data_IF_267198121118
#
_entry.id   IF_267198121118
#
_cell.length_a   1.000
_cell.length_b   1.000
_cell.length_c   1.000
_cell.angle_alpha   90.00
_cell.angle_beta   90.00
_cell.angle_gamma   90.00
#
_symmetry.space_group_name_H-M   'P 1'
#
loop_
_entity.id
_entity.type
_entity.pdbx_description
1 polymer ?
#
# COMPACT_ATOMS: atom_id res chain seq x y z
N UNK A 1 12.51 -13.02 27.78
CA UNK A 1 11.39 -13.76 27.68
C UNK A 1 11.20 -15.38 27.80
N UNK A 2 10.94 -15.68 29.02
CA UNK A 2 10.48 -17.21 29.14
C UNK A 2 10.47 -17.72 28.26
N UNK A 3 10.97 -18.75 27.67
CA UNK A 3 11.03 -20.28 26.58
C UNK A 3 9.92 -20.48 26.22
N UNK A 4 9.18 -20.92 28.18
CA UNK A 4 7.58 -20.96 27.85
C UNK A 4 6.64 -20.37 27.54
N UNK A 5 6.78 -18.78 27.32
CA UNK A 5 5.51 -17.94 27.18
C UNK A 5 5.78 -17.76 25.30
N UNK A 6 6.64 -18.09 24.35
CA UNK A 6 7.21 -18.43 23.13
C UNK A 6 6.56 -19.28 22.60
N UNK A 7 6.38 -20.67 23.65
CA UNK A 7 5.96 -21.66 22.93
C UNK A 7 4.61 -21.66 22.82
N UNK A 8 4.07 -20.96 23.74
CA UNK A 8 2.40 -20.67 23.97
C UNK A 8 2.10 -19.55 23.14
N UNK A 9 2.64 -18.91 23.28
CA UNK A 9 2.05 -17.44 21.72
C UNK A 9 2.23 -17.97 20.39
N UNK A 10 3.27 -19.10 20.18
CA UNK A 10 3.36 -19.46 19.12
C UNK A 10 2.19 -20.38 18.81
N UNK A 11 1.84 -21.22 19.66
CA UNK A 11 0.79 -22.06 19.44
C UNK A 11 -0.74 -21.53 19.38
N UNK A 12 -0.71 -20.36 19.88
CA UNK A 12 -1.97 -19.31 20.07
C UNK A 12 -1.95 -18.45 18.30
N UNK A 13 -0.21 -18.58 17.88
CA UNK A 13 -0.83 -17.81 16.47
C UNK A 13 -1.01 -18.91 15.46
N UNK A 14 -0.65 -20.15 16.03
CA UNK A 14 -0.94 -21.38 14.66
C UNK A 14 -2.31 -21.50 14.79
N UNK A 15 -3.21 -21.79 16.28
CA UNK A 15 -4.71 -22.48 15.81
C UNK A 15 -5.43 -21.12 15.23
N UNK A 16 -5.01 -19.23 15.63
CA UNK A 16 -5.76 -18.75 15.37
C UNK A 16 -5.60 -18.81 13.51
N UNK A 17 -4.15 -18.97 12.89
CA UNK A 17 -4.51 -19.09 11.58
C UNK A 17 -4.97 -20.68 11.30
N UNK A 18 -4.97 -21.64 12.00
CA UNK A 18 -6.01 -22.88 11.25
C UNK A 18 -7.71 -22.69 11.36
N UNK A 19 -7.90 -20.94 12.35
CA UNK A 19 -9.51 -21.14 12.35
C UNK A 19 -9.49 -20.06 10.87
N UNK A 20 -8.69 -19.31 10.37
CA UNK A 20 -8.54 -18.59 9.35
C UNK A 20 -9.06 -19.53 7.83
N UNK A 21 -10.12 -19.43 7.48
CA UNK A 21 -10.32 -20.02 6.35
C UNK A 21 -9.72 -19.37 4.98
N UNK A 22 -8.62 -19.45 4.97
CA UNK A 22 -7.63 -18.46 3.81
C UNK A 22 -6.26 -19.23 3.42
N UNK A 23 -5.40 -18.90 2.71
CA UNK A 23 -3.98 -18.94 2.63
C UNK A 23 -3.35 -17.62 3.22
N UNK A 24 -3.93 -16.82 3.33
CA UNK A 24 -3.20 -15.55 3.19
C UNK A 24 -3.40 -15.39 4.97
N UNK A 25 -2.45 -14.86 5.28
CA UNK A 25 -2.30 -14.80 7.04
C UNK A 25 -1.78 -13.43 7.18
N UNK A 26 -0.85 -13.14 6.33
CA UNK A 26 -0.41 -11.96 5.79
C UNK A 26 -1.58 -10.53 5.48
N UNK A 27 -1.07 -9.56 4.98
CA UNK A 27 -1.06 -8.65 4.46
C UNK A 27 -1.35 -8.95 2.88
N UNK A 28 -2.81 -9.09 2.10
CA UNK A 28 -2.69 -9.29 0.90
C UNK A 28 -2.24 -8.32 -0.39
N UNK A 29 -1.72 -8.78 -1.59
CA UNK A 29 -1.04 -7.56 -2.26
C UNK A 29 -1.97 -7.45 -3.53
N UNK A 30 -3.20 -8.36 -3.73
CA UNK A 30 -3.96 -8.35 -4.78
C UNK A 30 -3.46 -9.37 -6.45
N UNK A 31 -2.00 -9.70 -6.11
CA UNK A 31 -1.37 -10.77 -6.96
C UNK A 31 -1.81 -11.99 -6.38
N UNK A 32 -2.78 -12.27 -6.70
CA UNK A 32 -3.96 -14.17 -6.01
C UNK A 32 -2.06 -14.96 -6.09
N UNK A 33 -1.75 -15.36 -6.81
CA UNK A 33 -0.38 -16.11 -7.23
C UNK A 33 1.10 -15.69 -6.06
N UNK A 34 1.02 -14.50 -6.25
CA UNK A 34 1.76 -14.16 -5.15
C UNK A 34 1.26 -14.63 -4.09
N UNK A 35 0.28 -14.27 -3.87
CA UNK A 35 -0.16 -14.04 -2.16
C UNK A 35 -0.42 -15.25 -1.44
N UNK A 36 -0.84 -16.28 -2.64
CA UNK A 36 -0.44 -18.17 -2.41
C UNK A 36 0.53 -18.28 -1.97
N UNK A 37 1.79 -18.00 -2.44
CA UNK A 37 3.43 -18.15 -2.75
C UNK A 37 3.86 -17.75 -1.13
N UNK A 38 3.52 -16.13 -1.06
CA UNK A 38 4.22 -15.97 0.24
C UNK A 38 3.36 -16.01 1.75
N UNK A 39 1.85 -16.42 1.56
CA UNK A 39 0.84 -15.93 2.40
C UNK A 39 0.48 -14.92 2.87
N UNK A 40 0.85 -13.93 1.85
CA UNK A 40 0.49 -12.13 2.24
C UNK A 40 1.47 -11.93 2.81
N UNK A 41 2.14 -10.55 3.33
CA UNK A 41 3.30 -9.63 3.50
C UNK A 41 2.94 -9.70 5.17
N UNK A 42 4.07 -10.79 5.57
CA UNK A 42 4.04 -10.65 7.01
C UNK A 42 4.16 -9.31 7.91
N UNK A 43 3.96 -9.34 9.61
CA UNK A 43 4.36 -8.57 10.12
C UNK A 43 5.68 -8.62 10.83
N UNK A 44 6.69 -7.23 10.62
CA UNK A 44 8.44 -7.54 10.65
C UNK A 44 8.74 -7.61 9.47
N UNK A 45 8.12 -7.97 8.58
CA UNK A 45 9.00 -8.36 7.46
C UNK A 45 9.95 -7.32 6.86
N UNK A 46 11.11 -7.34 5.98
CA UNK A 46 11.42 -6.40 5.20
C UNK A 46 11.49 -6.87 3.69
N UNK A 47 10.66 -6.46 2.87
CA UNK A 47 10.58 -7.13 1.53
C UNK A 47 11.50 -5.72 0.67
N UNK A 48 12.54 -6.10 -0.21
CA UNK A 48 12.67 -5.65 -1.29
C UNK A 48 12.39 -5.83 -2.73
N UNK A 49 11.71 -5.25 -3.47
CA UNK A 49 11.19 -5.24 -4.85
C UNK A 49 12.79 -4.40 -5.72
N UNK A 50 13.17 -5.12 -6.72
CA UNK A 50 14.29 -5.07 -7.33
C UNK A 50 13.84 -4.97 -9.22
N UNK A 51 13.94 -3.71 -10.13
CA UNK A 51 14.07 -4.19 -11.50
C UNK A 51 14.71 -3.22 -11.92
N UNK A 52 14.95 -3.45 -13.54
CA UNK A 52 15.83 -2.48 -14.05
C UNK A 52 15.23 -1.41 -14.28
N UNK A 53 15.77 -0.11 -14.52
CA UNK A 53 14.70 0.87 -14.79
C UNK A 53 13.75 0.89 -15.84
N UNK A 54 12.61 1.28 -15.69
CA UNK A 54 11.52 1.19 -17.05
C UNK A 54 10.94 0.36 -17.19
N UNK A 55 10.82 -1.05 -16.07
CA UNK A 55 10.51 -2.27 -16.47
C UNK A 55 8.93 -2.22 -15.35
N UNK A 56 8.60 -1.25 -14.80
CA UNK A 56 6.74 -0.76 -13.98
C UNK A 56 7.25 -1.33 -12.60
N UNK A 57 8.44 -0.93 -12.10
CA UNK A 57 8.79 -1.53 -10.52
C UNK A 57 7.83 -0.26 -9.54
N UNK A 58 7.68 0.91 -9.88
CA UNK A 58 6.79 2.01 -9.28
C UNK A 58 4.84 1.23 -9.67
N UNK A 59 4.84 1.24 -10.88
CA UNK A 59 3.19 0.37 -11.30
C UNK A 59 3.22 -0.69 -10.98
N UNK A 60 3.74 -1.66 -10.15
CA UNK A 60 3.21 -2.76 -9.52
C UNK A 60 3.15 -2.59 -8.03
N UNK A 61 4.28 -1.60 -7.74
CA UNK A 61 4.15 -1.36 -6.30
C UNK A 61 3.01 -0.27 -5.92
N UNK A 62 2.58 0.47 -7.03
CA UNK A 62 0.97 1.24 -6.57
C UNK A 62 -0.22 0.57 -6.52
N UNK A 63 0.07 -0.98 -7.30
CA UNK A 63 -1.07 -1.71 -7.83
C UNK A 63 -1.23 -2.33 -6.47
N UNK A 64 -0.32 -2.52 -5.52
CA UNK A 64 -0.15 -3.38 -4.43
C UNK A 64 -1.00 -2.43 -3.16
N UNK A 65 -0.37 -1.36 -3.65
CA UNK A 65 -0.63 -0.08 -2.34
C UNK A 65 -2.01 -0.06 -2.66
N UNK A 66 -2.92 0.26 -4.08
CA UNK A 66 -4.38 0.42 -4.01
C UNK A 66 -4.80 -0.45 -3.01
N UNK A 67 -4.40 -1.58 -3.67
CA UNK A 67 -5.63 -2.79 -3.06
C UNK A 67 -4.92 -3.06 -1.85
N UNK A 68 -4.54 -2.77 -1.20
CA UNK A 68 -4.06 -3.09 0.29
C UNK A 68 -5.13 -1.85 0.95
N UNK A 69 -4.79 -0.13 0.81
CA UNK A 69 -5.42 0.92 1.26
C UNK A 69 -6.73 0.84 0.58
N UNK A 70 -7.69 0.62 -0.74
CA UNK A 70 -8.55 0.79 -1.22
C UNK A 70 -9.68 -0.62 -1.44
N UNK A 71 -9.21 -1.82 -1.21
CA UNK A 71 -9.96 -3.13 -1.01
C UNK A 71 -9.73 -3.61 0.37
N UNK A 72 -8.40 -3.46 1.21
CA UNK A 72 -8.55 -4.04 2.20
C UNK A 72 -8.56 -2.84 3.54
N UNK A 73 -8.39 -1.68 3.84
CA UNK A 73 -8.47 -0.65 4.61
C UNK A 73 -7.53 -0.83 5.50
N UNK A 74 -6.46 -0.84 4.86
CA UNK A 74 -5.13 -0.64 5.62
C UNK A 74 -4.31 0.73 5.32
N UNK A 75 -4.10 1.03 6.20
CA UNK A 75 -2.97 2.19 6.46
C UNK A 75 -1.78 1.98 6.06
N UNK A 76 -1.54 2.71 4.87
CA UNK A 76 -0.28 2.49 3.49
C UNK A 76 0.58 3.89 4.19
N UNK A 77 1.60 4.17 4.06
CA UNK A 77 2.63 5.20 3.55
C UNK A 77 3.80 5.01 2.63
N UNK A 78 3.51 5.80 1.98
CA UNK A 78 4.48 5.82 0.45
C UNK A 78 5.32 6.79 1.00
N UNK A 79 6.51 6.88 0.84
CA UNK A 79 7.24 7.94 0.88
C UNK A 79 8.42 7.64 -0.47
N UNK A 80 8.00 8.75 -1.32
CA UNK A 80 8.55 8.46 -2.66
C UNK A 80 10.10 9.82 -2.87
N UNK A 81 10.87 8.93 -3.15
CA UNK A 81 11.75 9.35 -3.53
C UNK A 81 12.23 9.91 -4.90
N UNK A 82 11.62 9.65 -5.61
CA UNK A 82 12.24 9.54 -7.29
C UNK A 82 10.26 10.52 -7.99
N UNK A 83 9.43 10.18 -7.48
CA UNK A 83 8.36 10.87 -8.35
C UNK A 83 7.63 12.40 -7.14
N UNK A 84 7.15 12.95 -7.59
CA UNK A 84 6.37 13.86 -6.26
C UNK A 84 4.30 13.52 -5.81
N UNK A 85 3.79 13.65 -5.10
CA UNK A 85 3.16 13.11 -4.57
C UNK A 85 1.71 13.50 -5.54
N UNK A 86 2.11 14.22 -6.62
CA UNK A 86 0.99 14.63 -7.52
C UNK A 86 1.22 13.63 -8.97
N UNK A 87 2.16 13.55 -9.01
CA UNK A 87 2.71 12.72 -9.86
C UNK A 87 2.15 10.93 -9.77
N UNK A 88 2.28 10.74 -8.10
CA UNK A 88 1.81 9.59 -7.90
C UNK A 88 0.13 9.21 -8.14
N UNK A 89 -0.26 10.49 -6.95
CA UNK A 89 -1.72 10.30 -7.50
C UNK A 89 -2.34 10.19 -8.75
N UNK A 90 -1.82 11.55 -9.65
CA UNK A 90 -2.63 11.11 -10.69
C UNK A 90 -2.42 9.56 -11.64
N UNK A 91 -1.58 8.85 -11.34
CA UNK A 91 -1.18 7.06 -11.36
C UNK A 91 -2.65 6.76 -10.59
N UNK A 92 -2.55 6.52 -9.48
CA UNK A 92 -3.39 6.48 -8.66
C UNK A 92 -4.94 6.72 -9.29
N UNK A 93 -5.13 7.89 -9.29
CA UNK A 93 -6.50 8.14 -10.06
C UNK A 93 -7.14 7.58 -11.30
N UNK A 94 -6.00 7.67 -12.42
CA UNK A 94 -5.68 6.62 -13.40
C UNK A 94 -6.17 5.41 -13.39
N UNK A 95 -5.69 4.51 -12.18
CA UNK A 95 -5.81 3.63 -11.94
C UNK A 95 -7.52 2.81 -11.68
N UNK A 96 -7.52 3.69 -10.48
CA UNK A 96 -9.00 3.42 -9.78
C UNK A 96 -10.21 3.73 -10.53
N UNK A 97 -9.52 5.24 -11.21
CA UNK A 97 -11.04 5.43 -12.03
C UNK A 97 -10.87 4.65 -13.57
N UNK A 98 -9.81 3.88 -13.96
CA UNK A 98 -10.01 3.57 -15.14
C UNK A 98 -9.68 4.51 -16.49
N UNK A 99 -9.30 6.00 -16.41
CA UNK A 99 -9.31 7.07 -17.09
C UNK A 99 -8.17 6.68 -17.40
N UNK A 100 -7.82 7.21 -18.89
CA UNK A 100 -6.40 7.18 -19.46
C UNK A 100 -5.82 8.03 -18.80
N UNK A 101 -4.67 7.66 -18.44
CA UNK A 101 -3.55 9.15 -17.61
C UNK A 101 -2.88 9.90 -18.36
N UNK A 102 -2.89 9.94 -19.77
CA UNK A 102 -2.93 10.78 -20.77
C UNK A 102 -4.11 12.11 -20.57
N UNK A 103 -5.35 11.57 -20.33
CA UNK A 103 -6.91 12.52 -20.53
C UNK A 103 -6.17 13.54 -19.20
N UNK A 104 -6.33 12.68 -18.51
CA UNK A 104 -5.81 13.11 -16.64
C UNK A 104 -4.38 14.25 -16.59
N UNK A 105 -3.61 14.48 -17.57
CA UNK A 105 -2.21 15.28 -17.44
C UNK A 105 -2.77 16.41 -18.62
N UNK A 106 -3.55 16.40 -19.76
CA UNK A 106 -3.76 17.37 -20.94
C UNK A 106 -5.26 17.08 -20.18
N UNK A 107 -6.08 17.40 -18.84
CA UNK A 107 -7.31 17.84 -18.49
C UNK A 107 -8.25 17.63 -19.68
N UNK A 108 -8.40 16.96 -20.78
CA UNK A 108 -9.15 16.66 -21.94
C UNK A 108 -10.14 15.37 -21.36
N UNK A 109 -11.19 15.81 -20.64
CA UNK A 109 -12.00 14.31 -19.91
C UNK A 109 -13.40 14.75 -20.90
N UNK A 110 -13.95 13.82 -20.75
CA UNK A 110 -15.32 13.39 -21.58
C UNK A 110 -16.32 13.72 -19.67
N UNK A 111 -17.68 13.94 -19.60
CA UNK A 111 -18.30 14.11 -18.93
C UNK A 111 -18.31 13.18 -17.91
N UNK A 112 -18.57 11.44 -18.33
CA UNK A 112 -18.18 10.17 -18.03
C UNK A 112 -17.02 10.13 -17.38
N UNK A 113 -15.97 10.72 -17.96
CA UNK A 113 -14.61 10.70 -17.40
C UNK A 113 -14.43 11.17 -15.89
N UNK A 114 -15.07 12.34 -16.25
CA UNK A 114 -15.34 13.18 -14.76
C UNK A 114 -16.17 12.76 -13.73
N UNK A 115 -16.98 12.31 -13.81
CA UNK A 115 -18.12 11.25 -12.76
C UNK A 115 -17.00 10.29 -12.51
N UNK A 116 -16.63 9.61 -13.23
CA UNK A 116 -15.39 8.25 -12.60
C UNK A 116 -14.49 9.37 -11.64
N UNK A 117 -14.13 10.01 -12.12
CA UNK A 117 -12.15 10.92 -11.71
C UNK A 117 -13.35 11.11 -10.09
N UNK A 118 -14.49 12.13 -9.98
CA UNK A 118 -14.32 12.73 -8.95
C UNK A 118 -14.87 10.87 -7.74
N UNK A 119 -15.74 10.31 -7.94
CA UNK A 119 -15.73 9.16 -7.20
C UNK A 119 -14.80 8.39 -6.79
N UNK A 120 -13.63 8.04 -7.81
CA UNK A 120 -12.75 7.56 -7.39
C UNK A 120 -11.48 8.67 -6.22
N UNK A 121 -12.22 9.81 -6.63
CA UNK A 121 -10.77 10.94 -5.85
C UNK A 121 -11.68 10.94 -4.35
N UNK A 122 -13.27 10.59 -4.03
CA UNK A 122 -13.46 10.31 -2.53
C UNK A 122 -13.49 9.46 -2.19
N UNK A 123 -13.09 8.08 -2.91
CA UNK A 123 -13.07 6.87 -2.11
C UNK A 123 -11.14 7.02 -1.81
N UNK A 124 -10.58 7.53 -2.71
CA UNK A 124 -8.97 8.23 -2.23
C UNK A 124 -8.56 8.48 -1.10
N UNK A 125 -9.65 9.60 -0.58
CA UNK A 125 -9.65 10.60 0.46
C UNK A 125 -10.27 10.32 1.42
N UNK A 126 -10.92 9.45 1.03
CA UNK A 126 -11.46 8.30 2.27
C UNK A 126 -10.56 7.57 2.77
N UNK A 127 -9.54 6.33 2.13
CA UNK A 127 -8.48 6.01 2.66
C UNK A 127 -7.62 6.25 3.89
N UNK A 128 -7.09 5.47 4.74
CA UNK A 128 -5.71 5.61 4.63
C UNK A 128 -4.64 5.52 4.23
N UNK A 129 -4.38 6.05 3.03
CA UNK A 129 -3.03 6.37 2.21
C UNK A 129 -2.83 7.88 2.77
N UNK A 130 -1.20 7.94 2.92
CA UNK A 130 -0.12 8.76 3.16
C UNK A 130 0.69 8.98 2.30
N UNK A 131 1.29 9.77 1.40
CA UNK A 131 2.08 9.60 0.59
C UNK A 131 3.11 11.14 1.03
N UNK A 132 4.43 11.08 1.32
CA UNK A 132 5.35 11.99 1.22
C UNK A 132 6.43 11.68 0.59
N UNK A 133 6.62 12.75 0.13
CA UNK A 133 7.37 13.45 -1.16
C UNK A 133 8.81 14.34 -0.97
N UNK A 134 9.14 14.38 0.92
CA UNK A 134 9.77 15.00 1.09
C UNK A 134 11.52 14.85 0.32
N UNK A 135 11.92 15.68 -0.26
CA UNK A 135 13.12 15.51 -1.23
C UNK A 135 14.48 15.56 0.38
N UNK A 136 15.45 14.42 0.23
CA UNK A 136 16.16 14.21 0.70
C UNK A 136 15.59 13.54 2.30
N UNK A 137 14.60 13.20 2.64
CA UNK A 137 14.20 12.76 4.23
C UNK A 137 15.43 11.87 4.19
N UNK A 138 15.92 12.30 5.76
CA UNK A 138 16.41 11.37 6.45
C UNK A 138 15.79 10.01 7.21
N UNK A 139 16.10 8.79 7.39
CA UNK A 139 15.54 7.27 8.66
C UNK A 139 15.18 8.58 9.49
N UNK A 140 15.69 8.92 10.32
CA UNK A 140 15.06 9.55 11.65
C UNK A 140 13.82 10.39 11.25
N UNK A 141 13.36 11.32 10.07
CA UNK A 141 12.43 11.78 9.96
C UNK A 141 11.49 11.16 9.58
N UNK A 142 11.88 9.76 8.58
CA UNK A 142 10.78 8.81 8.07
C UNK A 142 10.44 7.99 9.72
N UNK A 143 11.26 7.70 10.28
CA UNK A 143 10.54 6.99 11.67
C UNK A 143 9.72 7.75 12.32
N UNK A 144 10.14 9.48 12.55
CA UNK A 144 9.54 10.06 13.27
C UNK A 144 8.07 10.01 12.59
N UNK A 145 7.91 10.31 11.29
CA UNK A 145 6.74 10.81 10.54
C UNK A 145 5.83 9.27 10.82
N UNK A 146 6.02 7.89 10.43
CA UNK A 146 5.55 6.83 10.73
C UNK A 146 4.65 6.59 12.21
N UNK A 147 5.93 7.56 13.00
CA UNK A 147 5.56 6.86 14.45
C UNK A 147 4.37 8.09 14.62
N UNK A 148 3.79 8.64 13.90
CA UNK A 148 3.14 9.89 14.40
C UNK A 148 1.25 9.11 12.93
N UNK A 149 1.91 8.99 12.23
CA UNK A 149 1.22 8.06 11.45
C UNK A 149 0.21 7.07 11.90
N UNK A 150 0.94 6.11 12.77
CA UNK A 150 0.60 4.75 13.34
C UNK A 150 -0.40 5.35 14.25
N UNK A 151 0.08 6.59 15.30
CA UNK A 151 -1.09 6.98 16.61
C UNK A 151 -2.24 7.68 16.04
N UNK A 152 -2.26 8.34 14.84
CA UNK A 152 -3.21 9.08 14.23
C UNK A 152 -4.15 8.17 13.50
N UNK A 153 -3.74 7.20 12.78
CA UNK A 153 -4.40 6.84 11.31
C UNK A 153 -4.06 5.03 11.22
N UNK A 154 -3.43 4.20 12.37
CA UNK A 154 -2.67 3.15 12.49
C UNK A 154 -1.92 3.15 11.18
N UNK A 155 -1.09 2.29 10.97
CA UNK A 155 0.01 1.92 10.23
C UNK A 155 0.53 0.47 9.93
N UNK A 156 0.00 -0.02 8.54
CA UNK A 156 0.01 -1.47 8.63
C UNK A 156 1.34 -1.80 7.39
N UNK A 157 1.66 -1.03 6.62
CA UNK A 157 2.63 -1.13 5.71
C UNK A 157 3.48 -0.06 5.43
N UNK A 158 4.31 0.02 5.07
CA UNK A 158 5.53 1.26 4.72
C UNK A 158 6.34 1.08 3.34
N UNK A 159 6.09 1.97 2.43
CA UNK A 159 6.69 1.53 1.52
C UNK A 159 7.60 2.96 0.86
N UNK A 160 8.91 2.58 0.33
CA UNK A 160 10.46 3.59 0.31
C UNK A 160 10.29 3.70 -1.33
#
# INVERSE_FOLDING_TARGET
MPIRQVVINTLENIERASKTKGNVTGIPTGFTDLDYKTSGLQNSDFILIAARPSMGKTAFVLNIAQYMAFKKDKAVAIFSLEMSREQLMNRLLSMESKVDSQHLRTGNLKDDEWSKLIESAGMIGESRLMIDDTPGISIGEMRSKCRKYKLEHGLDIIII
#
